data_IF_381339846061
#
_entry.id   IF_381339846061
#
_cell.length_a   1.000
_cell.length_b   1.000
_cell.length_c   1.000
_cell.angle_alpha   90.00
_cell.angle_beta   90.00
_cell.angle_gamma   90.00
#
_symmetry.space_group_name_H-M   'P 1'
#
loop_
_entity.id
_entity.type
_entity.pdbx_description
1 polymer ?
#
# COMPACT_ATOMS: atom_id res chain seq x y z
N UNK A 1 10.68 -19.92 -15.61
CA UNK A 1 10.23 -20.42 -13.76
C UNK A 1 9.25 -21.67 -13.67
N UNK A 2 9.89 -22.73 -12.67
CA UNK A 2 8.77 -23.01 -12.27
C UNK A 2 7.88 -22.86 -11.23
N UNK A 3 7.13 -21.96 -11.14
CA UNK A 3 5.87 -20.82 -10.28
C UNK A 3 5.57 -22.19 -8.95
N UNK A 4 5.43 -21.85 -7.59
CA UNK A 4 5.04 -22.82 -6.75
C UNK A 4 3.08 -22.95 -7.10
N UNK A 5 2.92 -24.14 -6.03
CA UNK A 5 1.66 -24.28 -6.12
C UNK A 5 0.56 -23.34 -5.63
N UNK A 6 -0.20 -22.64 -5.76
CA UNK A 6 -1.03 -21.71 -5.45
C UNK A 6 -1.52 -22.36 -4.27
N UNK A 7 -2.23 -21.18 -3.54
CA UNK A 7 -2.67 -21.99 -2.20
C UNK A 7 -3.35 -21.17 -1.11
N UNK A 8 -4.14 -20.50 -2.22
CA UNK A 8 -5.67 -19.40 -2.27
C UNK A 8 -6.66 -20.65 -1.96
N UNK A 9 -7.65 -20.31 -0.95
CA UNK A 9 -8.99 -21.45 -1.17
C UNK A 9 -9.51 -21.43 -2.38
N UNK A 10 -9.46 -20.66 -3.73
CA UNK A 10 -10.10 -20.90 -4.71
C UNK A 10 -9.24 -21.37 -5.79
N UNK A 11 -7.59 -21.40 -4.81
CA UNK A 11 -6.84 -21.96 -6.22
C UNK A 11 -6.36 -21.01 -7.06
N UNK A 12 -6.58 -19.36 -6.75
CA UNK A 12 -6.37 -18.17 -8.09
C UNK A 12 -5.18 -17.47 -7.54
N UNK A 13 -4.93 -17.54 -6.62
CA UNK A 13 -3.52 -17.03 -6.44
C UNK A 13 -2.91 -17.44 -4.95
N UNK A 14 -1.63 -17.01 -4.96
CA UNK A 14 -0.99 -17.45 -3.58
C UNK A 14 -0.78 -16.07 -1.81
N UNK A 15 -1.27 -16.68 -1.34
CA UNK A 15 -1.46 -16.35 0.10
C UNK A 15 0.13 -16.72 0.95
N UNK A 16 0.46 -15.44 1.52
CA UNK A 16 1.58 -15.12 2.24
C UNK A 16 1.75 -15.70 3.55
N UNK A 17 1.43 -17.17 3.55
CA UNK A 17 1.58 -17.56 5.26
C UNK A 17 2.96 -18.19 5.68
N UNK A 18 3.31 -18.22 6.93
CA UNK A 18 4.45 -18.37 7.55
C UNK A 18 5.21 -19.55 6.93
N UNK A 19 4.78 -20.20 6.80
CA UNK A 19 5.22 -21.76 6.04
C UNK A 19 5.64 -21.85 4.93
N UNK A 20 4.92 -20.77 3.39
CA UNK A 20 5.82 -20.29 2.53
C UNK A 20 5.69 -19.13 2.22
N UNK A 21 6.23 -18.12 3.21
CA UNK A 21 6.50 -16.87 2.97
C UNK A 21 7.95 -16.95 2.40
N UNK A 22 9.10 -17.74 2.88
CA UNK A 22 10.66 -17.49 2.61
C UNK A 22 10.67 -17.53 1.06
N UNK A 23 9.93 -18.74 -0.05
CA UNK A 23 9.40 -18.98 -1.03
C UNK A 23 9.10 -18.17 -2.05
N UNK A 24 8.06 -17.63 -1.40
CA UNK A 24 6.96 -16.40 -2.26
C UNK A 24 7.33 -15.02 -2.26
N UNK A 25 8.41 -14.81 -0.78
CA UNK A 25 9.03 -13.47 -0.87
C UNK A 25 9.72 -12.77 -1.96
N UNK A 26 10.95 -13.22 -3.14
CA UNK A 26 11.16 -13.09 -4.41
C UNK A 26 9.74 -13.01 -5.12
N UNK A 27 9.00 -13.48 -5.43
CA UNK A 27 7.70 -13.43 -6.04
C UNK A 27 7.04 -11.93 -6.13
N UNK A 28 6.78 -11.86 -3.90
CA UNK A 28 5.52 -10.90 -3.83
C UNK A 28 6.88 -9.82 -3.90
N UNK A 29 8.06 -9.32 -3.85
CA UNK A 29 9.06 -8.32 -3.93
C UNK A 29 9.15 -8.06 -5.76
N UNK A 30 8.99 -8.63 -6.33
CA UNK A 30 8.94 -8.68 -7.83
C UNK A 30 7.42 -8.20 -8.47
N UNK A 31 6.08 -8.62 -7.36
CA UNK A 31 5.30 -7.84 -7.81
C UNK A 31 4.71 -6.58 -7.67
N UNK A 32 5.64 -6.43 -6.36
CA UNK A 32 5.69 -4.86 -5.68
C UNK A 32 6.29 -3.88 -6.54
N UNK A 33 7.78 -4.27 -7.61
CA UNK A 33 8.67 -3.54 -8.43
C UNK A 33 7.58 -3.71 -9.76
N UNK A 34 7.10 -4.61 -9.94
CA UNK A 34 5.87 -4.64 -11.19
C UNK A 34 5.01 -3.64 -11.14
N UNK A 35 3.92 -4.14 -9.77
CA UNK A 35 2.86 -2.98 -9.53
C UNK A 35 3.62 -1.61 -9.76
N UNK A 36 4.67 -0.96 -9.61
CA UNK A 36 5.61 0.71 -9.48
C UNK A 36 5.89 0.83 -11.13
N UNK A 37 6.54 -0.32 -11.59
CA UNK A 37 6.39 -0.33 -13.26
C UNK A 37 5.49 -0.46 -14.20
N UNK A 38 3.98 -0.53 -13.83
CA UNK A 38 2.75 -0.88 -14.05
C UNK A 38 3.00 -2.07 -15.70
N UNK A 39 3.61 -2.73 -14.75
CA UNK A 39 3.89 -4.36 -15.25
C UNK A 39 2.72 -5.28 -15.32
N UNK A 40 1.83 -4.95 -13.88
CA UNK A 40 0.66 -6.07 -13.27
C UNK A 40 -0.47 -5.87 -14.12
N UNK A 41 -0.71 -7.35 -14.43
CA UNK A 41 -2.29 -7.18 -15.00
C UNK A 41 -3.16 -7.64 -14.13
N UNK A 42 -4.22 -7.43 -14.27
CA UNK A 42 -5.59 -8.21 -13.21
C UNK A 42 -5.62 -9.74 -14.15
N UNK A 43 -5.64 -10.50 -12.90
CA UNK A 43 -6.16 -11.97 -13.20
C UNK A 43 -7.25 -12.67 -14.18
N UNK A 44 -8.60 -11.81 -13.32
CA UNK A 44 -9.97 -12.08 -13.69
C UNK A 44 -10.64 -10.55 -12.82
N UNK A 45 -12.11 -10.98 -13.29
CA UNK A 45 -12.70 -9.92 -13.39
C UNK A 45 -13.65 -10.58 -11.80
N UNK A 46 -13.28 -10.98 -10.85
CA UNK A 46 -13.50 -11.80 -9.49
C UNK A 46 -12.95 -11.27 -8.39
N UNK A 47 -14.12 -11.33 -7.53
CA UNK A 47 -13.63 -10.76 -6.13
C UNK A 47 -13.24 -11.70 -4.94
N UNK A 48 -12.10 -11.71 -4.05
CA UNK A 48 -11.33 -10.81 -4.16
C UNK A 48 -10.39 -10.55 -5.50
N UNK A 49 -9.75 -9.20 -5.45
CA UNK A 49 -8.99 -8.65 -7.06
C UNK A 49 -7.66 -9.68 -6.86
N UNK A 50 -7.48 -9.91 -7.99
CA UNK A 50 -5.93 -10.81 -8.09
C UNK A 50 -5.50 -10.04 -9.30
N UNK A 51 -3.72 -9.24 -9.44
CA UNK A 51 -2.79 -8.88 -10.00
C UNK A 51 -1.86 -10.20 -10.46
N UNK A 52 -1.65 -10.39 -11.35
CA UNK A 52 -0.25 -10.97 -12.16
C UNK A 52 1.03 -10.26 -12.31
N UNK A 53 2.24 -10.93 -11.27
CA UNK A 53 3.23 -10.28 -11.99
C UNK A 53 3.82 -10.60 -13.29
N UNK A 54 4.71 -9.95 -13.72
CA UNK A 54 5.45 -9.88 -15.51
C UNK A 54 6.16 -11.40 -15.64
N UNK A 55 6.36 -12.06 -14.30
CA UNK A 55 6.51 -13.45 -14.32
C UNK A 55 5.33 -14.76 -13.82
N UNK A 56 4.30 -14.25 -13.81
CA UNK A 56 2.99 -15.10 -13.73
C UNK A 56 2.54 -15.19 -12.28
N UNK A 57 3.03 -14.50 -11.69
CA UNK A 57 3.16 -14.54 -10.17
C UNK A 57 1.62 -14.44 -9.65
N UNK A 58 0.62 -14.72 -9.43
CA UNK A 58 -0.48 -14.00 -8.84
C UNK A 58 -0.81 -13.65 -7.30
N UNK A 59 -1.08 -12.82 -6.71
CA UNK A 59 -1.14 -12.10 -5.52
C UNK A 59 -2.66 -11.22 -5.34
N UNK A 60 -3.42 -11.12 -4.30
CA UNK A 60 -4.74 -10.47 -3.88
C UNK A 60 -3.82 -9.03 -3.77
N UNK A 61 -4.81 -7.95 -4.75
CA UNK A 61 -4.49 -6.33 -4.35
C UNK A 61 -3.99 -6.21 -2.86
N UNK A 62 -5.00 -6.80 -2.34
CA UNK A 62 -5.44 -6.37 -0.84
C UNK A 62 -3.96 -6.89 0.33
N UNK A 63 -3.71 -7.99 -0.34
CA UNK A 63 -2.05 -8.40 0.54
C UNK A 63 -0.95 -7.73 0.17
N UNK A 64 -0.98 -7.53 -1.23
CA UNK A 64 0.21 -6.43 -1.73
C UNK A 64 0.16 -5.56 -1.29
N UNK A 65 -0.82 -5.06 -1.27
CA UNK A 65 -0.93 -3.22 -0.17
C UNK A 65 -0.88 -3.26 1.24
N UNK A 66 -1.30 -4.12 1.68
CA UNK A 66 -0.82 -4.18 3.01
C UNK A 66 0.44 -4.90 3.55
N UNK A 67 0.94 -5.64 2.96
CA UNK A 67 1.83 -5.68 3.65
C UNK A 67 3.44 -4.69 2.88
N UNK A 68 3.19 -3.94 1.52
CA UNK A 68 3.87 -2.87 1.03
C UNK A 68 3.73 -1.81 2.41
N UNK A 69 2.55 -1.47 2.91
CA UNK A 69 2.58 -0.50 3.34
C UNK A 69 2.80 -0.64 5.07
N UNK A 70 2.87 -1.64 5.91
CA UNK A 70 3.64 -2.39 6.58
C UNK A 70 5.12 -1.94 6.96
N UNK A 71 5.71 -2.27 5.41
CA UNK A 71 7.26 -2.15 5.35
C UNK A 71 7.35 -0.55 5.24
N UNK A 72 6.96 0.77 5.20
CA UNK A 72 7.03 1.71 4.95
C UNK A 72 7.40 2.63 6.10
N UNK A 73 8.28 3.88 6.09
CA UNK A 73 8.62 4.66 6.40
C UNK A 73 8.35 6.28 6.36
N UNK A 74 8.50 7.03 7.02
CA UNK A 74 7.99 8.16 6.57
C UNK A 74 9.46 8.85 6.15
N UNK A 75 10.79 8.41 6.82
CA UNK A 75 12.10 8.90 6.22
C UNK A 75 12.99 8.24 5.26
N UNK A 76 11.90 7.41 4.93
CA UNK A 76 12.64 6.39 3.41
C UNK A 76 11.12 6.39 2.24
N UNK A 77 10.63 7.02 2.82
CA UNK A 77 9.03 7.03 1.39
C UNK A 77 9.62 7.57 0.42
N UNK A 78 9.83 7.38 -1.03
CA UNK A 78 9.98 7.71 -2.71
C UNK A 78 8.37 7.84 -2.92
N UNK A 79 7.96 9.66 -2.72
CA UNK A 79 6.95 9.53 -3.39
C UNK A 79 5.83 9.29 -4.97
N UNK A 80 7.23 8.84 -5.76
CA UNK A 80 6.82 8.85 -7.00
C UNK A 80 6.51 7.61 -7.25
N UNK A 81 7.11 6.40 -6.39
CA UNK A 81 7.06 4.91 -6.44
C UNK A 81 6.13 4.83 -5.44
N UNK A 82 5.46 5.66 -4.77
CA UNK A 82 4.07 5.03 -3.90
C UNK A 82 3.04 5.58 -4.11
N UNK A 83 3.01 6.83 -5.10
CA UNK A 83 2.41 7.12 -6.12
C UNK A 83 2.06 5.62 -7.20
N UNK A 84 3.32 6.00 -7.76
CA UNK A 84 3.06 4.76 -9.11
C UNK A 84 2.41 3.16 -8.29
N UNK A 85 2.80 2.78 -7.41
CA UNK A 85 2.31 1.51 -6.76
C UNK A 85 0.95 1.89 -6.95
N UNK A 86 0.47 2.93 -5.86
CA UNK A 86 -0.89 2.95 -5.59
C UNK A 86 -1.87 3.07 -7.17
N UNK A 87 -1.15 3.94 -7.93
CA UNK A 87 -2.01 4.00 -9.33
C UNK A 87 -2.24 2.78 -9.91
N UNK A 88 -1.05 2.20 -10.28
CA UNK A 88 -1.14 0.51 -10.98
C UNK A 88 -1.91 0.34 -10.23
N UNK A 89 -2.16 -0.49 -9.30
CA UNK A 89 -3.18 -1.32 -8.23
C UNK A 89 -4.55 -0.71 -8.45
N UNK A 90 -4.52 0.67 -8.39
CA UNK A 90 -6.06 1.31 -8.38
C UNK A 90 -6.56 0.51 -9.87
N UNK A 91 -5.54 0.89 -10.87
CA UNK A 91 -6.28 0.71 -12.38
C UNK A 91 -6.72 -0.94 -12.57
N UNK A 92 -6.14 -1.25 -11.70
CA UNK A 92 -6.18 -3.36 -12.17
C UNK A 92 -7.18 -3.62 -10.88
N UNK A 93 -7.87 -2.46 -10.16
CA UNK A 93 -8.76 -2.74 -8.87
C UNK A 93 -9.62 -1.83 -8.67
N UNK A 94 -9.43 -1.20 -7.75
CA UNK A 94 -10.51 0.17 -7.33
C UNK A 94 -10.17 0.69 -6.36
N UNK A 95 -10.36 2.05 -6.04
CA UNK A 95 -9.86 3.08 -4.90
C UNK A 95 -9.82 2.00 -3.57
N UNK A 96 -11.52 1.84 -3.06
CA UNK A 96 -11.83 1.42 -2.14
C UNK A 96 -10.91 -0.53 -1.62
N UNK A 97 -10.27 -0.72 -2.69
CA UNK A 97 -9.46 -2.17 -2.26
C UNK A 97 -8.23 -1.90 -1.50
N UNK A 98 -7.82 -0.64 -1.88
CA UNK A 98 -6.12 -0.18 -1.70
C UNK A 98 -6.56 1.27 -0.82
N UNK A 99 -7.02 2.06 -0.22
CA UNK A 99 -7.38 3.11 0.08
C UNK A 99 -7.03 3.19 2.07
N UNK A 100 -7.62 1.79 2.70
CA UNK A 100 -7.94 1.51 4.03
C UNK A 100 -6.63 1.41 4.49
N UNK A 101 -5.59 0.53 3.76
CA UNK A 101 -4.10 0.37 3.99
C UNK A 101 -3.29 1.92 3.79
N UNK A 102 -3.28 2.82 2.64
CA UNK A 102 -2.86 3.51 2.29
C UNK A 102 -3.11 4.69 3.44
N UNK A 103 -4.39 4.94 3.63
CA UNK A 103 -5.46 5.63 5.24
C UNK A 103 -4.40 5.00 6.40
N UNK A 104 -4.21 4.27 6.61
CA UNK A 104 -3.27 3.61 8.05
C UNK A 104 -2.51 3.87 7.71
N UNK A 105 -1.46 3.55 6.98
CA UNK A 105 -0.28 4.05 6.94
C UNK A 105 0.14 5.22 7.01
N UNK A 106 -0.86 6.97 6.07
CA UNK A 106 -0.23 7.68 6.26
C UNK A 106 -0.69 7.97 7.52
N UNK A 107 -1.64 7.28 8.58
CA UNK A 107 -1.99 7.75 9.91
C UNK A 107 -0.72 7.82 10.75
N UNK A 108 -0.24 6.46 10.75
CA UNK A 108 0.81 5.86 11.71
C UNK A 108 1.96 6.50 11.11
N UNK A 109 3.00 6.89 10.08
CA UNK A 109 3.67 7.54 9.58
C UNK A 109 3.94 9.62 9.35
N UNK A 110 2.56 9.55 8.81
CA UNK A 110 2.52 11.33 8.85
C UNK A 110 1.61 12.02 10.29
N UNK A 111 0.58 11.36 10.37
CA UNK A 111 -0.60 11.52 11.47
C UNK A 111 -0.02 11.84 12.68
N UNK A 112 -0.03 10.70 12.90
CA UNK A 112 1.12 10.30 14.43
C UNK A 112 2.14 10.75 14.90
N UNK A 113 2.97 10.98 14.01
CA UNK A 113 4.32 11.55 14.24
C UNK A 113 4.57 12.86 14.26
N UNK A 114 3.46 13.94 13.03
CA UNK A 114 4.03 14.60 13.41
C UNK A 114 2.54 16.12 13.65
N UNK A 115 1.46 15.30 13.63
CA UNK A 115 0.45 16.48 14.09
C UNK A 115 -0.38 15.75 15.46
N UNK A 116 -1.59 16.86 15.59
CA UNK A 116 -2.45 16.31 16.82
C UNK A 116 -4.14 17.14 16.17
N UNK A 117 -4.80 16.21 16.81
CA UNK A 117 -6.22 16.86 16.42
C UNK A 117 -6.04 18.15 17.42
N UNK A 118 -6.63 19.29 16.59
CA UNK A 118 -7.56 20.29 16.96
C UNK A 118 -8.56 20.73 17.06
N UNK A 119 -9.18 20.05 15.76
CA UNK A 119 -10.81 19.67 15.75
C UNK A 119 -11.38 19.57 17.02
N UNK A 120 -12.64 19.56 16.42
CA UNK A 120 -13.49 17.95 17.15
C UNK A 120 -12.94 16.81 16.99
N UNK A 121 -12.88 15.96 18.17
CA UNK A 121 -12.65 14.62 18.23
C UNK A 121 -13.51 13.95 17.51
N UNK A 122 -15.23 14.23 17.81
CA UNK A 122 -15.80 13.53 17.01
C UNK A 122 -16.21 13.45 15.59
N UNK A 123 -15.34 14.70 14.98
CA UNK A 123 -15.30 14.60 13.51
C UNK A 123 -14.60 13.04 13.01
N UNK A 124 -15.06 12.57 12.00
CA UNK A 124 -14.32 11.77 11.18
C UNK A 124 -12.75 12.13 10.93
N UNK A 125 -11.55 11.07 11.07
CA UNK A 125 -10.70 11.63 10.84
C UNK A 125 -10.09 12.58 9.61
N UNK A 126 -10.71 11.81 8.56
CA UNK A 126 -10.25 12.62 7.62
C UNK A 126 -11.43 14.72 7.15
N UNK A 127 -11.92 14.74 8.18
CA UNK A 127 -12.54 15.80 8.33
C UNK A 127 -12.06 17.11 9.58
N UNK A 128 -11.29 16.55 10.45
CA UNK A 128 -10.21 17.09 11.71
C UNK A 128 -9.82 17.97 11.68
N UNK A 129 -9.42 19.03 11.98
CA UNK A 129 -8.42 19.87 12.22
C UNK A 129 -7.01 19.24 12.35
N UNK A 130 -5.86 19.82 11.97
CA UNK A 130 -4.79 19.14 12.53
C UNK A 130 -3.55 20.22 12.60
N UNK A 131 -2.78 20.76 13.47
CA UNK A 131 -1.86 21.16 13.78
C UNK A 131 -0.79 20.65 14.11
N UNK A 132 0.80 21.10 13.88
CA UNK A 132 1.87 20.25 14.05
C UNK A 132 2.21 20.08 15.81
N UNK A 133 2.38 19.00 15.89
CA UNK A 133 3.35 18.86 17.46
C UNK A 133 4.07 20.25 18.17
N UNK A 134 3.78 20.13 19.11
CA UNK A 134 4.76 21.29 20.20
C UNK A 134 6.25 20.76 19.89
N UNK A 135 6.80 21.55 19.36
CA UNK A 135 8.22 21.67 19.17
C UNK A 135 9.01 21.31 17.77
N UNK A 136 7.58 20.28 17.07
CA UNK A 136 7.80 20.16 15.76
C UNK A 136 7.47 21.20 14.53
N UNK A 137 8.69 21.69 13.89
CA UNK A 137 8.90 22.70 12.60
C UNK A 137 8.21 22.10 11.10
N UNK A 138 7.55 22.67 10.55
CA UNK A 138 7.14 22.09 9.01
C UNK A 138 8.13 21.70 8.27
N UNK A 139 9.81 21.99 8.35
CA UNK A 139 10.90 21.74 7.82
C UNK A 139 11.24 20.30 7.89
N UNK A 140 10.80 19.56 9.02
CA UNK A 140 10.54 18.29 9.63
C UNK A 140 9.69 17.31 9.12
N UNK A 141 8.81 17.69 8.84
CA UNK A 141 7.88 17.32 7.62
C UNK A 141 8.21 16.55 6.95
N UNK A 142 8.52 15.00 6.06
CA UNK A 142 8.80 14.72 4.69
C UNK A 142 8.13 15.15 3.43
N UNK A 143 8.66 15.79 3.02
CA UNK A 143 7.81 16.36 2.04
C UNK A 143 7.70 15.37 0.70
N UNK A 144 8.22 14.13 0.57
CA UNK A 144 7.58 12.62 0.17
C UNK A 144 6.73 12.56 0.78
N UNK A 145 6.45 12.34 1.87
CA UNK A 145 5.07 11.67 2.62
C UNK A 145 3.99 12.96 2.52
N UNK A 146 3.89 14.38 2.61
CA UNK A 146 3.01 15.13 2.19
C UNK A 146 2.36 14.84 1.10
N UNK A 147 3.51 15.16 -0.28
CA UNK A 147 3.32 14.32 -1.41
C UNK A 147 2.27 13.51 -1.76
N UNK A 148 2.68 12.27 -0.93
CA UNK A 148 1.95 10.98 -1.36
C UNK A 148 0.43 11.29 -0.69
N UNK A 149 0.88 12.09 0.65
CA UNK A 149 -0.75 12.11 1.28
C UNK A 149 -1.99 13.02 0.36
N UNK A 150 -0.86 14.15 -0.07
CA UNK A 150 -1.79 15.05 -1.07
C UNK A 150 -2.66 13.38 -2.88
N UNK A 151 -2.12 12.40 -2.44
CA UNK A 151 -2.16 11.79 -4.11
C UNK A 151 -3.40 10.62 -3.19
N UNK A 152 -3.50 10.47 -2.05
CA UNK A 152 -4.12 9.66 -1.03
C UNK A 152 -5.99 10.58 -0.84
N UNK A 153 -5.53 11.71 -0.85
CA UNK A 153 -6.67 12.66 -0.83
C UNK A 153 -7.85 12.82 -2.32
#
# INVERSE_FOLDING_TARGET
>A
MNLPKRNSADGRCYWMKPEVQEELQPLFDQCIQDAIDGRITRLDSLWPPVVVSSEGAPFEVHALVRKWTEAQQAETLDAEKAIAFSENLRRQSRWGEIDYHLLDMLKRELQEKYFIVTGNEDDHFWDREYSLKPGIRAEQVPEPLLRFACYVA
#
